data_IF_034071512754
#
_entry.id   IF_034071512754
#
_cell.length_a   1.000
_cell.length_b   1.000
_cell.length_c   1.000
_cell.angle_alpha   90.00
_cell.angle_beta   90.00
_cell.angle_gamma   90.00
#
_symmetry.space_group_name_H-M   'P 1'
#
loop_
_entity.id
_entity.type
_entity.pdbx_description
1 polymer ?
#
# COMPACT_ATOMS: atom_id res chain seq x y z
N UNK A 1 -24.07 5.12 61.38
CA UNK A 1 -25.54 4.10 60.95
C UNK A 1 -25.08 2.37 60.88
N UNK A 2 -24.54 2.99 59.57
CA UNK A 2 -24.11 1.78 58.60
C UNK A 2 -23.31 0.22 59.51
N UNK A 3 -22.46 0.72 60.10
CA UNK A 3 -21.26 -0.15 61.01
C UNK A 3 -21.97 -0.73 61.88
N UNK A 4 -23.02 -0.01 62.62
CA UNK A 4 -23.78 -0.43 64.20
C UNK A 4 -25.04 -1.74 62.94
N UNK A 5 -25.55 -1.29 62.45
CA UNK A 5 -26.56 -2.24 61.49
C UNK A 5 -25.95 -3.71 61.11
N UNK A 6 -24.68 -3.50 60.67
CA UNK A 6 -24.29 -4.87 60.20
C UNK A 6 -23.40 -5.73 61.84
N UNK A 7 -23.44 -4.62 62.55
CA UNK A 7 -22.83 -5.50 64.09
C UNK A 7 -23.76 -6.32 64.48
N UNK A 8 -25.02 -5.73 64.33
CA UNK A 8 -26.42 -6.25 64.99
C UNK A 8 -27.21 -7.76 63.85
N UNK A 9 -26.71 -7.40 62.55
CA UNK A 9 -27.29 -8.12 61.21
C UNK A 9 -26.01 -9.63 61.92
N UNK A 10 -24.67 -9.80 61.98
CA UNK A 10 -23.65 -10.07 62.45
C UNK A 10 -24.19 -11.13 63.59
N UNK A 11 -23.94 -10.55 64.43
CA UNK A 11 -24.87 -11.28 66.06
C UNK A 11 -25.73 -11.37 65.77
N UNK A 12 -26.84 -11.42 65.28
CA UNK A 12 -27.75 -12.28 64.68
C UNK A 12 -28.05 -13.29 64.18
N UNK A 13 -27.02 -13.57 62.94
CA UNK A 13 -26.49 -14.72 62.45
C UNK A 13 -26.03 -15.72 62.88
N UNK A 14 -25.13 -15.37 64.19
CA UNK A 14 -24.47 -16.45 65.03
C UNK A 14 -25.09 -16.40 66.08
N UNK A 15 -26.22 -15.85 66.53
CA UNK A 15 -27.46 -16.48 67.34
C UNK A 15 -28.33 -17.83 66.43
N UNK A 16 -28.72 -17.36 65.00
CA UNK A 16 -29.07 -17.99 64.84
C UNK A 16 -28.91 -19.70 64.24
N UNK A 17 -27.06 -19.70 63.98
CA UNK A 17 -26.30 -20.56 63.78
C UNK A 17 -26.82 -21.66 65.15
N UNK A 18 -26.75 -20.66 66.44
CA UNK A 18 -26.45 -21.63 67.59
C UNK A 18 -27.99 -21.92 67.89
N UNK A 19 -28.96 -21.16 67.36
CA UNK A 19 -30.20 -21.57 67.34
C UNK A 19 -30.51 -23.32 66.65
N UNK A 20 -30.01 -23.48 65.24
CA UNK A 20 -29.46 -24.35 64.81
C UNK A 20 -28.82 -25.74 64.82
N UNK A 21 -27.97 -25.55 65.88
CA UNK A 21 -27.12 -26.65 66.40
C UNK A 21 -27.95 -26.98 67.51
N UNK A 22 -28.91 -26.03 68.44
CA UNK A 22 -29.82 -26.79 69.38
C UNK A 22 -30.51 -27.36 68.24
N UNK A 23 -31.24 -27.08 67.71
CA UNK A 23 -32.08 -27.83 66.89
C UNK A 23 -31.92 -29.22 65.92
N UNK A 24 -30.28 -29.07 65.74
CA UNK A 24 -29.80 -30.47 65.06
C UNK A 24 -29.50 -31.44 66.05
N UNK A 25 -29.13 -31.14 67.66
CA UNK A 25 -29.39 -31.63 68.46
C UNK A 25 -30.58 -32.57 68.94
N UNK A 26 -31.93 -31.94 68.66
CA UNK A 26 -32.98 -32.98 69.25
C UNK A 26 -33.92 -33.13 68.19
N UNK A 27 -33.05 -33.88 67.06
CA UNK A 27 -33.41 -34.51 66.00
C UNK A 27 -34.48 -33.53 64.67
N UNK A 28 -34.78 -32.25 65.12
CA UNK A 28 -35.59 -31.80 64.41
C UNK A 28 -35.08 -30.64 62.96
N UNK A 29 -34.79 -31.89 62.12
CA UNK A 29 -34.09 -31.61 61.04
C UNK A 29 -34.45 -30.27 60.14
N UNK A 30 -35.61 -30.15 60.17
CA UNK A 30 -36.45 -28.93 58.83
C UNK A 30 -36.36 -27.92 59.76
N UNK A 31 -36.29 -28.12 61.26
CA UNK A 31 -35.88 -26.48 61.46
C UNK A 31 -34.91 -26.19 61.87
N UNK A 32 -33.56 -26.84 62.08
CA UNK A 32 -32.51 -26.58 61.94
C UNK A 32 -31.91 -26.20 60.63
N UNK A 33 -31.97 -26.91 59.30
CA UNK A 33 -32.02 -26.49 57.95
C UNK A 33 -32.69 -25.07 57.98
N UNK A 34 -33.80 -24.77 58.26
CA UNK A 34 -34.40 -23.16 58.36
C UNK A 34 -33.73 -22.82 59.05
N UNK A 35 -33.23 -22.86 59.98
CA UNK A 35 -32.00 -21.56 60.75
C UNK A 35 -30.84 -21.42 60.41
N UNK A 36 -30.37 -22.60 59.51
CA UNK A 36 -28.93 -22.81 59.28
C UNK A 36 -29.21 -21.85 57.90
N UNK A 37 -30.07 -21.92 57.23
CA UNK A 37 -30.68 -21.10 55.82
C UNK A 37 -30.67 -19.90 56.03
N UNK A 38 -31.77 -19.43 56.94
CA UNK A 38 -31.80 -17.59 57.83
C UNK A 38 -30.21 -17.20 58.25
N UNK A 39 -28.93 -17.76 58.84
CA UNK A 39 -28.15 -17.15 59.31
C UNK A 39 -27.35 -17.21 57.99
N UNK A 40 -27.27 -17.94 57.52
CA UNK A 40 -26.51 -18.10 55.85
C UNK A 40 -26.66 -16.78 55.15
N UNK A 41 -28.27 -16.50 54.65
CA UNK A 41 -28.79 -15.05 53.91
C UNK A 41 -28.38 -13.99 54.76
N UNK A 42 -28.53 -13.79 56.15
CA UNK A 42 -28.29 -13.34 57.17
C UNK A 42 -26.72 -12.16 57.08
N UNK A 43 -25.48 -13.40 56.76
CA UNK A 43 -24.56 -13.00 56.84
C UNK A 43 -24.29 -12.67 55.03
N UNK A 44 -25.04 -13.37 54.14
CA UNK A 44 -25.04 -12.48 52.63
C UNK A 44 -25.23 -10.93 52.60
N UNK A 45 -26.19 -10.35 53.19
CA UNK A 45 -27.19 -9.34 53.08
C UNK A 45 -25.77 -8.54 54.37
N UNK A 46 -25.16 -8.66 55.17
CA UNK A 46 -24.41 -8.10 55.60
C UNK A 46 -23.36 -8.32 55.00
N UNK A 47 -22.82 -8.85 53.94
CA UNK A 47 -21.16 -9.04 53.19
C UNK A 47 -21.52 -8.06 52.02
N UNK A 48 -22.82 -8.25 51.37
CA UNK A 48 -23.30 -7.93 50.14
C UNK A 48 -22.77 -6.81 49.70
N UNK A 49 -22.89 -5.65 50.75
CA UNK A 49 -22.36 -4.16 50.64
C UNK A 49 -20.80 -3.99 50.51
N UNK A 50 -20.19 -4.97 51.08
CA UNK A 50 -18.57 -4.92 51.19
C UNK A 50 -18.23 -5.13 49.16
N UNK A 51 -19.20 -6.16 48.60
CA UNK A 51 -18.83 -6.69 47.37
C UNK A 51 -19.25 -4.99 46.50
N UNK A 52 -20.00 -4.00 46.62
CA UNK A 52 -20.36 -3.03 46.04
C UNK A 52 -18.91 -2.52 46.49
N UNK A 53 -18.68 -2.05 47.64
CA UNK A 53 -17.14 -1.03 47.77
C UNK A 53 -15.86 -1.52 46.80
N UNK A 54 -15.78 -3.06 46.38
CA UNK A 54 -15.03 -3.78 45.62
C UNK A 54 -14.98 -3.27 44.13
N UNK A 55 -16.15 -3.23 44.08
CA UNK A 55 -15.89 -2.14 42.84
C UNK A 55 -16.29 -0.46 42.66
N UNK A 56 -15.56 -0.04 43.70
CA UNK A 56 -15.47 1.77 43.90
C UNK A 56 -13.91 2.46 44.72
N UNK A 57 -13.14 1.01 44.38
CA UNK A 57 -11.93 1.29 45.37
C UNK A 57 -10.71 1.49 44.24
N UNK A 58 -10.18 2.30 43.27
CA UNK A 58 -9.36 2.52 42.70
C UNK A 58 -8.80 1.18 42.13
N UNK A 59 -8.96 0.41 42.21
CA UNK A 59 -8.55 -1.21 41.42
C UNK A 59 -9.22 -1.39 40.43
N UNK A 60 -10.49 -0.79 40.18
CA UNK A 60 -11.11 -0.87 38.90
C UNK A 60 -10.35 0.43 38.00
N UNK A 61 -10.51 1.13 38.71
CA UNK A 61 -9.62 2.03 37.39
C UNK A 61 -7.94 1.56 37.09
N UNK A 62 -7.56 1.55 38.01
CA UNK A 62 -5.96 1.09 37.81
C UNK A 62 -5.65 -0.24 37.04
N UNK A 63 -6.95 -1.17 36.97
CA UNK A 63 -7.01 -2.51 35.78
C UNK A 63 -7.46 -1.92 34.83
N UNK A 64 -8.64 -0.38 34.20
CA UNK A 64 -9.01 -0.20 33.71
C UNK A 64 -7.85 0.46 32.84
N UNK A 65 -7.08 1.44 33.91
CA UNK A 65 -5.68 2.35 33.17
C UNK A 65 -4.77 1.34 32.49
N UNK A 66 -4.47 0.02 32.86
CA UNK A 66 -3.83 -1.25 32.71
C UNK A 66 -4.09 -1.97 31.39
N UNK A 67 -5.57 -2.05 31.34
CA UNK A 67 -5.68 -2.67 29.77
C UNK A 67 -6.51 -1.53 28.93
N UNK A 68 -6.36 -0.46 28.75
CA UNK A 68 -6.20 0.12 28.07
C UNK A 68 -4.61 0.83 27.29
N UNK A 69 -3.27 1.05 28.70
CA UNK A 69 -2.58 1.09 28.11
C UNK A 69 -1.57 -0.69 27.20
N UNK A 70 -2.10 -1.65 27.83
CA UNK A 70 -2.10 -2.77 27.19
C UNK A 70 -2.90 -2.73 25.47
N UNK A 71 -4.15 -2.02 25.57
CA UNK A 71 -4.60 -2.60 24.17
C UNK A 71 -4.04 -1.14 23.26
N UNK A 72 -3.62 0.04 23.72
CA UNK A 72 -2.75 0.85 23.09
C UNK A 72 -1.48 0.40 22.31
N UNK A 73 -0.96 -0.47 23.41
CA UNK A 73 0.37 -1.40 23.04
C UNK A 73 0.41 -2.37 21.68
N UNK A 74 -0.90 -2.91 21.80
CA UNK A 74 -1.11 -3.90 21.15
C UNK A 74 -2.01 -3.04 19.64
N UNK A 75 -2.43 -2.38 19.88
CA UNK A 75 -2.51 -0.86 18.94
C UNK A 75 -1.30 -1.07 17.79
N UNK A 76 -0.36 -0.06 18.71
CA UNK A 76 0.91 0.17 18.31
C UNK A 76 1.92 -1.10 17.47
N UNK A 77 1.64 -1.99 18.27
CA UNK A 77 2.38 -2.77 17.30
C UNK A 77 1.85 -3.43 16.57
N UNK A 78 0.56 -3.71 16.04
CA UNK A 78 -0.40 -3.98 15.05
C UNK A 78 -0.12 -2.97 13.93
N UNK A 79 0.02 -1.68 14.42
CA UNK A 79 0.27 -0.91 13.63
C UNK A 79 2.09 -0.96 13.12
N UNK A 80 2.37 -1.41 13.70
CA UNK A 80 4.12 -1.56 13.25
C UNK A 80 4.14 -2.71 12.23
N UNK A 81 3.41 -3.63 12.02
CA UNK A 81 3.21 -4.59 10.98
C UNK A 81 2.65 -4.46 9.92
N UNK A 82 1.11 -3.19 9.98
CA UNK A 82 0.35 -3.02 8.96
C UNK A 82 1.44 -2.14 7.86
N UNK A 83 2.57 -1.27 8.28
CA UNK A 83 3.44 -0.68 7.25
C UNK A 83 4.15 -1.72 6.20
N UNK A 84 4.74 -3.01 6.43
CA UNK A 84 5.24 -3.57 5.91
C UNK A 84 4.21 -4.44 5.03
N UNK A 85 3.15 -4.81 5.71
CA UNK A 85 1.77 -5.35 4.90
C UNK A 85 1.37 -4.22 3.78
N UNK A 86 1.60 -2.95 4.18
CA UNK A 86 1.06 -1.75 3.26
C UNK A 86 1.83 -2.05 2.31
N UNK A 87 3.59 -2.17 2.35
CA UNK A 87 4.36 -1.54 1.63
C UNK A 87 3.81 -2.85 0.61
N UNK A 88 4.11 -4.32 1.39
CA UNK A 88 3.65 -5.77 0.11
C UNK A 88 2.55 -5.77 -0.57
N UNK A 89 1.32 -5.15 -0.46
CA UNK A 89 0.20 -5.26 -0.74
C UNK A 89 -0.31 -3.99 -2.17
N UNK A 90 0.78 -2.82 -1.80
CA UNK A 90 0.77 -1.97 -2.46
C UNK A 90 1.97 -2.66 -3.86
N UNK A 91 3.29 -2.82 -3.70
CA UNK A 91 4.05 -3.13 -4.55
C UNK A 91 3.12 -4.83 -5.41
N UNK A 92 2.73 -5.36 -4.85
CA UNK A 92 2.18 -6.51 -5.58
C UNK A 92 0.94 -5.78 -6.31
N UNK A 93 0.08 -5.04 -5.97
CA UNK A 93 -0.69 -4.55 -6.45
C UNK A 93 -0.35 -3.36 -7.85
N UNK A 94 1.32 -2.90 -7.93
CA UNK A 94 1.58 -2.37 -8.71
C UNK A 94 2.02 -3.27 -9.72
N UNK A 95 2.61 -4.54 -9.34
CA UNK A 95 2.69 -5.80 -10.11
C UNK A 95 1.44 -6.55 -11.72
N UNK A 96 0.55 -6.33 -10.23
CA UNK A 96 -0.45 -7.26 -11.01
C UNK A 96 -0.65 -6.41 -12.72
N UNK A 97 -1.63 -6.93 -13.47
CA UNK A 97 -1.77 -6.43 -14.79
C UNK A 97 -0.35 -7.05 -15.95
N UNK A 98 0.78 -6.74 -15.34
CA UNK A 98 1.63 -6.61 -16.16
C UNK A 98 2.66 -7.34 -16.41
N UNK A 99 2.53 -8.73 -15.70
CA UNK A 99 3.53 -10.53 -15.76
C UNK A 99 2.12 -11.04 -16.13
N UNK A 100 1.26 -11.12 -17.55
CA UNK A 100 0.51 -11.99 -17.81
C UNK A 100 -0.82 -12.15 -16.85
N UNK A 101 -1.21 -11.20 -16.34
CA UNK A 101 -2.55 -11.05 -15.17
C UNK A 101 -3.35 -10.37 -15.93
N UNK A 102 -4.70 -10.31 -15.73
CA UNK A 102 -5.58 -10.17 -16.83
C UNK A 102 -6.65 -8.84 -16.16
N UNK A 103 -5.58 -8.10 -14.99
CA UNK A 103 -6.38 -6.85 -14.29
C UNK A 103 -6.12 -5.36 -15.38
N UNK A 104 -7.65 -4.78 -15.51
CA UNK A 104 -7.58 -3.45 -16.16
C UNK A 104 -6.98 -2.63 -15.14
N UNK A 105 -6.26 -1.49 -15.51
CA UNK A 105 -5.64 -0.17 -14.98
C UNK A 105 -6.66 0.26 -13.86
N UNK A 106 -8.03 0.03 -14.62
CA UNK A 106 -9.23 1.05 -14.01
C UNK A 106 -9.12 0.31 -12.92
N UNK A 107 -9.28 -1.43 -13.04
CA UNK A 107 -9.73 -2.43 -11.65
C UNK A 107 -8.53 -1.62 -10.69
N UNK A 108 -7.26 -1.71 -11.04
CA UNK A 108 -5.88 -1.58 -10.32
C UNK A 108 -6.23 -0.51 -9.67
N UNK A 109 -6.18 0.74 -9.89
CA UNK A 109 -6.11 1.78 -9.42
C UNK A 109 -7.67 2.03 -8.52
N UNK A 110 -8.55 1.29 -8.64
CA UNK A 110 -9.67 1.32 -7.30
C UNK A 110 -9.68 0.48 -6.52
N UNK A 111 -8.75 -1.05 -6.35
CA UNK A 111 -7.94 -1.35 -5.79
C UNK A 111 -7.12 -1.25 -4.92
N UNK A 112 -5.97 -0.13 -5.59
CA UNK A 112 -5.04 0.70 -4.86
C UNK A 112 -5.67 2.00 -4.02
N UNK A 113 -6.41 2.31 -4.27
CA UNK A 113 -7.46 3.14 -3.36
C UNK A 113 -8.43 2.65 -2.29
N UNK A 114 -9.19 1.38 -2.41
CA UNK A 114 -9.68 0.57 -1.50
C UNK A 114 -8.59 0.25 -0.36
N UNK A 115 -7.44 -0.32 -0.74
CA UNK A 115 -5.92 -0.84 0.10
C UNK A 115 -5.57 0.34 0.87
N UNK A 116 -5.71 1.88 0.11
CA UNK A 116 -5.23 2.84 1.24
C UNK A 116 -6.19 3.19 1.90
N UNK A 117 -7.59 3.02 1.48
CA UNK A 117 -8.67 3.63 2.69
C UNK A 117 -8.41 2.88 4.09
N UNK A 118 -8.51 1.32 3.61
CA UNK A 118 -8.26 0.50 4.67
C UNK A 118 -7.20 0.40 5.60
N UNK A 119 -6.05 0.94 4.67
CA UNK A 119 -4.64 0.81 5.69
C UNK A 119 -4.71 2.50 6.63
N UNK A 120 -5.65 3.46 6.18
CA UNK A 120 -5.74 4.46 7.16
C UNK A 120 -6.75 4.38 7.95
N UNK A 121 -7.71 3.48 7.64
CA UNK A 121 -8.20 3.35 9.02
C UNK A 121 -7.70 2.72 10.27
N UNK A 122 -6.76 1.86 9.45
CA UNK A 122 -5.85 0.80 10.84
C UNK A 122 -4.86 1.97 11.14
N UNK A 123 -5.38 3.33 11.19
CA UNK A 123 -3.80 4.31 11.22
C UNK A 123 -2.72 4.52 10.74
N UNK A 124 -2.26 4.15 9.70
CA UNK A 124 -1.23 4.02 8.56
C UNK A 124 -1.11 5.79 8.13
N UNK A 125 -0.35 6.50 8.45
CA UNK A 125 -0.52 7.93 7.79
C UNK A 125 -0.01 7.99 6.01
N UNK A 126 -0.92 9.20 6.10
CA UNK A 126 -0.54 9.48 4.38
C UNK A 126 0.79 9.67 3.88
N UNK A 127 1.61 10.00 4.79
CA UNK A 127 3.08 9.78 4.27
C UNK A 127 3.95 8.45 4.41
N UNK A 128 3.30 7.70 4.89
CA UNK A 128 3.90 6.30 5.07
C UNK A 128 3.22 5.70 3.98
N UNK A 129 1.79 5.86 3.72
CA UNK A 129 1.78 5.43 2.03
C UNK A 129 2.14 5.85 0.96
N UNK A 130 2.33 7.00 0.77
CA UNK A 130 3.31 7.54 0.05
C UNK A 130 4.09 7.06 -0.30
N UNK A 131 4.95 6.86 0.66
CA UNK A 131 6.24 6.23 0.56
C UNK A 131 6.64 4.49 0.28
N UNK A 132 5.14 3.89 1.04
CA UNK A 132 5.24 2.61 0.16
C UNK A 132 4.54 2.58 -1.23
N UNK A 133 4.54 3.38 -1.99
CA UNK A 133 3.78 3.55 -3.00
C UNK A 133 4.99 3.71 -4.24
N UNK A 134 6.25 4.07 -3.50
CA UNK A 134 7.51 3.73 -4.70
C UNK A 134 7.51 2.95 -6.18
N UNK A 135 7.04 1.66 -5.61
CA UNK A 135 6.74 0.86 -7.22
C UNK A 135 5.79 1.23 -8.18
N UNK A 136 4.28 1.65 -7.36
CA UNK A 136 3.35 2.19 -8.20
C UNK A 136 3.46 3.12 -8.86
N UNK A 137 3.85 4.42 -8.29
CA UNK A 137 5.27 5.21 -8.94
C UNK A 137 6.24 5.05 -10.35
N UNK A 138 6.68 4.11 -9.87
CA UNK A 138 7.50 3.35 -11.20
C UNK A 138 7.01 2.95 -11.98
N UNK A 139 6.27 1.98 -12.05
CA UNK A 139 5.47 0.96 -12.68
C UNK A 139 4.33 2.27 -13.44
N UNK A 140 3.58 3.20 -13.07
CA UNK A 140 2.48 3.61 -13.73
C UNK A 140 3.64 4.92 -14.85
N UNK A 141 4.81 5.32 -13.95
CA UNK A 141 5.62 6.42 -15.04
C UNK A 141 6.39 5.56 -16.15
N UNK A 142 6.48 4.34 -15.99
CA UNK A 142 6.83 3.43 -17.06
C UNK A 142 5.67 2.97 -18.29
N UNK A 143 4.87 2.74 -17.25
CA UNK A 143 3.25 2.85 -18.61
C UNK A 143 3.18 4.24 -18.95
N UNK A 144 3.33 5.37 -18.66
CA UNK A 144 3.40 6.27 -19.38
C UNK A 144 4.31 6.77 -20.31
N UNK A 145 5.30 6.40 -20.01
CA UNK A 145 6.62 6.50 -21.01
C UNK A 145 6.66 5.51 -22.18
N UNK A 146 6.07 4.14 -21.85
CA UNK A 146 5.85 3.25 -22.76
C UNK A 146 5.60 3.47 -24.30
N UNK A 147 4.46 4.21 -24.59
CA UNK A 147 4.08 4.85 -26.30
C UNK A 147 4.85 6.28 -26.37
N UNK A 148 5.83 6.25 -26.00
CA UNK A 148 6.97 7.24 -26.39
C UNK A 148 7.95 6.81 -26.75
N UNK A 149 8.39 5.86 -26.25
CA UNK A 149 9.61 4.41 -26.73
C UNK A 149 9.26 4.50 -27.65
N UNK A 150 8.47 3.47 -27.56
CA UNK A 150 7.68 2.87 -28.75
C UNK A 150 7.96 3.70 -30.26
N UNK A 151 7.36 4.69 -30.04
CA UNK A 151 7.42 6.24 -30.97
C UNK A 151 8.56 6.09 -31.37
N UNK A 152 9.55 6.49 -30.75
CA UNK A 152 11.09 7.09 -30.75
C UNK A 152 11.76 5.71 -31.45
N UNK A 153 11.49 4.42 -31.21
CA UNK A 153 11.92 3.27 -31.45
C UNK A 153 11.57 2.75 -32.81
N UNK A 154 10.23 3.03 -33.59
CA UNK A 154 9.66 3.15 -34.13
C UNK A 154 10.44 3.34 -35.60
N UNK A 155 10.52 4.62 -35.41
CA UNK A 155 10.80 5.50 -36.27
C UNK A 155 12.11 5.69 -36.59
N UNK A 156 13.21 5.31 -35.38
CA UNK A 156 14.46 5.14 -35.49
C UNK A 156 14.62 3.98 -36.39
N UNK A 157 13.79 2.53 -36.08
CA UNK A 157 14.02 1.20 -36.82
C UNK A 157 13.44 1.15 -38.72
N UNK A 158 12.46 2.27 -38.74
CA UNK A 158 12.43 2.64 -39.92
C UNK A 158 13.70 3.45 -41.02
N UNK A 159 14.21 4.05 -40.11
CA UNK A 159 15.97 4.87 -40.95
C UNK A 159 16.73 3.53 -40.88
N UNK A 160 16.75 2.81 -39.86
CA UNK A 160 17.45 1.63 -39.84
C UNK A 160 17.56 1.00 -41.30
N UNK A 161 16.16 0.14 -41.32
CA UNK A 161 15.34 -0.52 -42.46
C UNK A 161 15.76 0.31 -43.78
N UNK A 162 15.52 1.25 -44.02
CA UNK A 162 16.31 2.45 -45.15
C UNK A 162 17.52 2.44 -45.38
N UNK A 163 18.27 2.34 -44.27
CA UNK A 163 19.63 2.69 -44.63
C UNK A 163 20.24 1.29 -44.98
N UNK A 164 19.77 -0.25 -44.33
CA UNK A 164 19.99 -1.60 -44.73
C UNK A 164 19.71 -1.43 -46.02
N UNK A 165 18.53 -1.21 -46.36
CA UNK A 165 18.47 -1.31 -48.24
C UNK A 165 19.05 -0.59 -48.87
N UNK A 166 19.75 0.50 -48.41
CA UNK A 166 20.77 1.06 -49.29
C UNK A 166 22.41 0.31 -49.12
N UNK A 167 22.91 -0.28 -48.15
CA UNK A 167 23.35 -1.41 -47.71
C UNK A 167 23.73 -2.55 -48.27
N UNK A 168 22.32 -3.57 -48.38
CA UNK A 168 22.32 -4.37 -49.25
C UNK A 168 22.51 -4.14 -50.91
N UNK A 169 21.85 -2.79 -51.48
CA UNK A 169 22.06 -2.14 -52.56
C UNK A 169 24.04 -1.89 -53.32
N UNK A 170 24.67 -1.76 -52.22
CA UNK A 170 26.26 -1.31 -52.50
C UNK A 170 26.97 -2.83 -53.27
N UNK A 171 26.88 -3.61 -53.30
CA UNK A 171 27.24 -4.53 -53.84
C UNK A 171 28.95 -5.19 -53.19
N UNK A 172 29.87 -5.01 -54.74
CA UNK A 172 31.02 -5.51 -54.24
C UNK A 172 31.97 -4.44 -53.70
N UNK A 173 32.77 -4.36 -52.71
CA UNK A 173 33.68 -3.39 -52.32
C UNK A 173 34.86 -3.32 -53.22
N UNK A 174 35.11 -2.22 -53.63
CA UNK A 174 36.08 -1.90 -55.09
C UNK A 174 36.53 -0.41 -53.84
N UNK A 175 38.25 -0.30 -54.13
CA UNK A 175 38.95 0.66 -53.54
C UNK A 175 38.43 1.72 -53.48
N UNK A 176 37.51 1.98 -54.91
CA UNK A 176 37.12 3.55 -55.37
C UNK A 176 35.73 3.44 -54.19
N UNK A 177 35.24 2.36 -54.19
CA UNK A 177 34.11 2.56 -52.84
C UNK A 177 34.00 2.56 -51.76
N UNK A 178 35.10 2.06 -51.12
CA UNK A 178 35.73 1.66 -49.52
C UNK A 178 35.49 2.60 -48.65
N UNK A 179 35.41 4.18 -49.26
CA UNK A 179 34.90 5.32 -48.48
C UNK A 179 33.44 4.98 -48.41
N UNK A 180 32.44 5.29 -49.35
CA UNK A 180 31.26 5.15 -49.55
C UNK A 180 30.77 4.00 -48.49
N UNK A 181 31.37 2.93 -48.32
CA UNK A 181 31.22 1.98 -47.66
C UNK A 181 31.48 1.87 -46.13
N UNK A 182 32.44 2.71 -45.86
CA UNK A 182 33.07 3.03 -44.55
C UNK A 182 32.02 3.96 -43.98
N UNK A 183 31.42 5.11 -44.48
CA UNK A 183 30.57 5.98 -44.21
C UNK A 183 29.15 5.38 -44.18
N UNK A 184 28.80 3.77 -44.97
CA UNK A 184 27.66 3.42 -44.36
C UNK A 184 27.90 2.73 -43.36
N UNK A 185 28.65 2.12 -43.20
CA UNK A 185 29.42 1.48 -41.79
C UNK A 185 28.59 2.27 -40.71
N UNK A 186 29.64 3.36 -40.74
CA UNK A 186 29.66 4.50 -39.71
C UNK A 186 28.20 5.28 -39.25
N UNK A 187 27.68 4.99 -40.14
CA UNK A 187 25.91 5.82 -39.92
C UNK A 187 25.46 4.79 -39.37
N UNK A 188 24.96 3.45 -39.87
CA UNK A 188 24.58 1.83 -39.30
C UNK A 188 24.73 1.82 -37.65
N UNK A 189 26.27 2.10 -37.51
CA UNK A 189 26.64 2.43 -36.25
C UNK A 189 26.17 3.07 -34.93
N UNK A 190 26.16 4.70 -35.46
CA UNK A 190 25.28 5.42 -35.07
C UNK A 190 23.90 4.98 -34.93
N UNK A 191 22.93 4.67 -35.63
CA UNK A 191 21.59 4.01 -35.84
C UNK A 191 21.74 2.93 -34.74
N UNK A 192 22.19 2.05 -34.69
CA UNK A 192 22.28 1.23 -33.43
C UNK A 192 22.42 1.50 -31.83
N UNK A 193 23.56 2.45 -31.86
CA UNK A 193 23.73 3.85 -30.62
C UNK A 193 23.03 4.37 -29.98
N UNK A 194 22.27 4.92 -30.83
CA UNK A 194 20.80 5.92 -30.50
C UNK A 194 19.35 4.65 -30.01
N UNK A 195 19.27 3.97 -31.05
CA UNK A 195 18.27 2.81 -30.58
C UNK A 195 18.76 2.15 -28.88
N UNK A 196 19.85 1.49 -28.85
CA UNK A 196 20.54 0.89 -27.53
C UNK A 196 20.47 2.33 -26.42
N UNK A 197 20.70 3.53 -26.67
CA UNK A 197 20.50 4.29 -25.91
C UNK A 197 19.34 4.66 -25.67
N UNK A 198 18.19 4.62 -26.51
CA UNK A 198 16.83 5.17 -25.98
C UNK A 198 16.09 3.67 -24.65
N UNK A 199 16.63 2.64 -25.47
CA UNK A 199 16.07 1.59 -24.48
C UNK A 199 16.80 1.63 -23.59
N UNK A 200 18.25 1.93 -22.92
CA UNK A 200 18.86 1.99 -21.94
C UNK A 200 18.23 3.22 -21.05
N UNK A 201 17.43 4.50 -21.88
CA UNK A 201 16.59 5.51 -21.00
C UNK A 201 15.37 4.71 -20.32
N UNK A 202 14.83 4.11 -21.16
CA UNK A 202 13.59 3.64 -20.76
C UNK A 202 13.77 2.41 -19.47
N UNK A 203 14.50 2.12 -19.11
CA UNK A 203 14.94 0.96 -18.42
C UNK A 203 15.66 1.70 -16.94
N UNK A 204 15.98 3.25 -17.35
CA UNK A 204 16.43 3.70 -16.01
C UNK A 204 15.32 3.71 -14.83
N UNK A 205 15.91 3.48 -13.58
CA UNK A 205 15.14 3.32 -12.41
C UNK A 205 14.84 5.15 -12.00
N UNK A 206 15.77 5.74 -12.44
CA UNK A 206 15.96 7.30 -11.93
C UNK A 206 14.89 8.01 -12.86
N UNK A 207 13.68 8.14 -13.08
CA UNK A 207 12.37 8.59 -14.44
C UNK A 207 12.64 10.48 -13.84
N UNK A 208 13.11 10.89 -13.23
CA UNK A 208 13.54 12.41 -13.13
C UNK A 208 13.24 13.48 -13.72
N UNK A 209 14.18 12.99 -14.70
CA UNK A 209 14.86 13.75 -16.17
C UNK A 209 14.48 13.42 -17.13
N UNK A 210 13.35 12.14 -17.31
CA UNK A 210 13.11 11.15 -18.73
C UNK A 210 12.21 12.15 -19.34
N UNK A 211 12.08 13.16 -19.14
CA UNK A 211 11.01 14.11 -20.17
C UNK A 211 12.14 14.87 -20.36
N UNK A 212 12.93 15.60 -19.74
CA UNK A 212 14.24 16.10 -20.21
C UNK A 212 15.06 15.12 -21.39
N UNK A 213 15.41 14.18 -21.08
CA UNK A 213 16.63 13.21 -21.67
C UNK A 213 15.70 12.90 -22.98
N UNK A 214 14.26 12.48 -22.94
CA UNK A 214 13.41 12.80 -23.98
C UNK A 214 13.69 13.20 -24.97
N UNK A 215 13.40 15.09 -24.97
CA UNK A 215 13.46 16.03 -25.29
C UNK A 215 14.82 16.47 -26.18
N UNK A 216 15.51 16.39 -25.10
CA UNK A 216 17.09 16.05 -25.64
C UNK A 216 17.22 15.57 -26.47
N UNK A 217 17.23 14.15 -26.60
CA UNK A 217 17.45 13.30 -27.83
C UNK A 217 16.88 13.63 -28.83
N UNK A 218 15.26 14.26 -29.04
CA UNK A 218 14.56 14.15 -30.28
C UNK A 218 15.40 15.85 -30.65
N UNK A 219 15.72 16.76 -29.84
CA UNK A 219 16.63 17.55 -30.61
C UNK A 219 17.95 17.29 -30.73
N UNK A 220 18.42 16.59 -30.54
CA UNK A 220 20.45 16.24 -30.57
C UNK A 220 20.75 15.00 -31.30
N UNK A 221 19.59 13.98 -31.75
CA UNK A 221 19.94 12.99 -32.88
C UNK A 221 20.02 13.33 -33.61
N UNK A 222 20.97 12.30 -34.19
CA UNK A 222 21.85 12.94 -35.73
C UNK A 222 21.02 11.77 -36.41
N UNK A 223 20.53 10.96 -36.13
CA UNK A 223 19.83 9.83 -37.08
C UNK A 223 18.86 10.46 -37.45
N UNK A 224 17.57 11.21 -36.41
CA UNK A 224 16.27 11.98 -36.93
C UNK A 224 16.45 12.74 -37.95
N UNK A 225 15.61 12.94 -38.99
CA UNK A 225 15.68 13.98 -40.15
C UNK A 225 15.03 15.21 -39.59
N UNK A 226 15.09 16.60 -39.52
CA UNK A 226 14.04 18.00 -38.81
C UNK A 226 12.62 17.19 -39.22
N UNK A 227 11.99 16.53 -40.61
CA UNK A 227 10.63 16.06 -40.52
C UNK A 227 10.42 15.43 -39.37
N UNK A 228 11.20 13.86 -38.96
CA UNK A 228 11.27 13.16 -38.22
C UNK A 228 10.88 13.89 -36.53
N UNK A 229 11.80 15.00 -36.16
CA UNK A 229 11.94 15.99 -35.41
C UNK A 229 10.41 16.54 -34.94
N UNK A 230 9.83 16.91 -35.99
CA UNK A 230 8.65 18.04 -36.07
C UNK A 230 7.74 16.62 -36.31
N UNK A 231 7.42 16.10 -36.83
CA UNK A 231 6.57 14.80 -36.32
C UNK A 231 6.67 14.52 -35.02
N UNK A 232 7.40 13.59 -34.13
CA UNK A 232 7.73 13.72 -33.29
C UNK A 232 7.27 13.93 -31.87
N UNK A 233 7.65 15.88 -32.44
CA UNK A 233 7.34 16.63 -31.27
C UNK A 233 5.75 16.93 -31.05
N UNK A 234 5.10 16.77 -32.32
CA UNK A 234 3.88 17.24 -33.10
C UNK A 234 2.97 16.05 -32.14
N UNK A 235 3.52 14.73 -32.19
CA UNK A 235 2.58 13.04 -31.85
C UNK A 235 2.86 13.18 -30.30
N UNK A 236 4.19 14.00 -29.88
CA UNK A 236 4.21 12.99 -28.42
C UNK A 236 4.12 14.29 -27.61
N UNK A 237 3.50 15.13 -27.71
CA UNK A 237 2.95 16.66 -27.25
C UNK A 237 2.57 16.30 -26.05
N UNK A 238 1.40 15.33 -26.15
CA UNK A 238 0.76 15.03 -24.97
C UNK A 238 1.05 14.01 -24.09
N UNK A 239 1.83 13.49 -24.34
CA UNK A 239 1.96 11.76 -23.86
C UNK A 239 3.54 12.07 -22.78
N UNK A 240 4.08 13.27 -23.10
CA UNK A 240 5.38 14.00 -23.00
C UNK A 240 4.76 15.03 -21.81
N UNK A 241 3.49 15.75 -21.83
CA UNK A 241 2.70 16.10 -20.95
C UNK A 241 2.34 15.26 -19.77
N UNK A 242 1.78 14.26 -20.01
CA UNK A 242 1.42 13.74 -18.99
C UNK A 242 1.88 12.81 -18.09
N UNK A 243 3.54 12.54 -19.02
CA UNK A 243 4.59 11.85 -18.05
C UNK A 243 5.08 13.07 -16.97
N UNK A 244 5.42 14.62 -18.11
CA UNK A 244 5.96 15.05 -16.74
C UNK A 244 4.96 15.88 -15.87
N UNK A 245 3.66 15.95 -15.89
CA UNK A 245 2.62 15.87 -14.92
C UNK A 245 2.95 14.75 -13.90
N UNK A 246 2.85 13.75 -14.20
CA UNK A 246 2.73 12.39 -13.47
C UNK A 246 3.78 12.60 -12.65
N UNK A 247 5.40 12.61 -12.73
CA UNK A 247 6.48 13.11 -12.41
C UNK A 247 6.64 13.89 -11.40
N UNK A 248 6.12 14.89 -11.30
CA UNK A 248 6.18 16.34 -10.31
C UNK A 248 4.92 16.11 -9.48
N UNK A 249 3.67 15.75 -9.79
CA UNK A 249 2.48 15.96 -8.96
C UNK A 249 2.19 14.41 -8.56
N UNK A 250 2.84 12.99 -8.93
CA UNK A 250 2.21 12.09 -8.62
C UNK A 250 1.00 11.62 -9.29
N UNK A 251 -0.18 12.49 -9.89
CA UNK A 251 -1.00 12.36 -10.65
C UNK A 251 -1.28 12.21 -11.69
N UNK A 252 -2.79 11.43 -12.31
CA UNK A 252 -2.43 11.40 -13.83
C UNK A 252 -3.61 13.02 -14.56
N UNK A 253 -2.69 13.71 -15.37
CA UNK A 253 -3.18 14.33 -16.43
C UNK A 253 -4.48 14.11 -16.97
N UNK A 254 -4.52 13.03 -17.69
CA UNK A 254 -5.98 12.74 -18.21
C UNK A 254 -6.12 11.27 -18.13
N UNK A 255 -6.60 10.98 -16.78
CA UNK A 255 -7.01 9.68 -16.21
C UNK A 255 -7.62 8.54 -17.02
N UNK A 256 -8.55 9.07 -18.21
CA UNK A 256 -9.79 8.21 -19.22
C UNK A 256 -8.85 7.67 -20.17
N UNK A 257 -7.91 8.77 -20.81
CA UNK A 257 -6.96 8.19 -21.56
C UNK A 257 -6.09 7.16 -21.07
N UNK A 258 -5.91 7.08 -19.93
CA UNK A 258 -4.58 6.14 -19.19
C UNK A 258 -5.75 4.70 -19.10
N UNK A 259 -7.07 4.71 -18.50
CA UNK A 259 -7.33 3.76 -18.47
C UNK A 259 -7.83 3.01 -19.92
N UNK A 260 -7.92 3.67 -21.14
CA UNK A 260 -9.12 3.40 -21.98
C UNK A 260 -7.46 2.26 -23.13
N UNK A 261 -6.13 2.67 -23.08
CA UNK A 261 -4.98 1.91 -22.89
C UNK A 261 -4.95 0.48 -22.63
N UNK A 262 -5.46 -0.20 -22.25
CA UNK A 262 -5.77 -1.56 -21.56
C UNK A 262 -6.68 -2.24 -22.38
N UNK A 263 -7.93 -1.81 -22.77
CA UNK A 263 -8.65 -2.30 -24.12
C UNK A 263 -8.51 -2.37 -25.64
N UNK A 264 -7.33 -2.31 -26.12
CA UNK A 264 -6.25 -2.91 -26.93
C UNK A 264 -5.11 -3.78 -26.98
N UNK A 265 -5.32 -4.14 -26.09
CA UNK A 265 -4.65 -5.86 -25.44
C UNK A 265 -5.61 -6.91 -25.93
#
# INVERSE_FOLDING_TARGET
MESILKIVIFIMAICLFCCGAYFSLIDQVAAATATYGAAILALIFAFLTEFKTFKGLGIEAELLDRKIEEADDLISRLRGITIPIAEMLLSSTARMGRLGTIMPRRQRYGLLNQIERELQKCGVSLEQLEAAKVDWHFFNTFDLATPIFQQLIKVLKNRQSEHQEKFKGFGTITPDKYEAHEALCKRNGEIHKEIEFIKDMWQQRDQTKMVESVKNFIVSSTVLLDSDRAELSGALKEELLDLEHYIQSKQFRRPDVWFESDDSL
#
